data_IF_769761638911
#
_entry.id   IF_769761638911
#
_cell.length_a   1.000
_cell.length_b   1.000
_cell.length_c   1.000
_cell.angle_alpha   90.00
_cell.angle_beta   90.00
_cell.angle_gamma   90.00
#
_symmetry.space_group_name_H-M   'P 1'
#
loop_
_entity.id
_entity.type
_entity.pdbx_description
1 polymer ?
#
# COMPACT_ATOMS: atom_id res chain seq x y z
N UNK A 1 2.16 -17.39 18.83
CA UNK A 1 1.31 -16.63 17.67
C UNK A 1 0.38 -15.65 17.71
N UNK A 2 0.98 -14.41 17.78
CA UNK A 2 -0.01 -13.49 19.14
C UNK A 2 -1.11 -12.71 18.40
N UNK A 3 -1.76 -12.68 18.97
CA UNK A 3 -3.18 -11.42 18.66
C UNK A 3 -3.12 -10.49 17.65
N UNK A 4 -1.80 -9.96 17.60
CA UNK A 4 -1.87 -8.67 16.42
C UNK A 4 -2.05 -9.29 14.81
N UNK A 5 -1.67 -10.41 14.63
CA UNK A 5 -1.96 -11.18 13.34
C UNK A 5 -3.21 -10.65 12.60
N UNK A 6 -4.26 -11.25 13.50
CA UNK A 6 -5.40 -11.39 13.38
C UNK A 6 -6.45 -10.00 13.40
N UNK A 7 -6.23 -8.85 14.02
CA UNK A 7 -6.85 -7.93 14.55
C UNK A 7 -6.93 -6.32 13.35
N UNK A 8 -5.67 -6.69 12.76
CA UNK A 8 -5.17 -5.33 12.39
C UNK A 8 -5.80 -5.36 10.62
N UNK A 9 -5.46 -6.88 10.19
CA UNK A 9 -5.82 -7.18 8.75
C UNK A 9 -7.45 -7.01 8.00
N UNK A 10 -8.08 -7.34 8.57
CA UNK A 10 -9.93 -7.38 8.66
C UNK A 10 -10.74 -6.07 8.35
N UNK A 11 -9.98 -5.07 9.42
CA UNK A 11 -10.47 -3.84 9.12
C UNK A 11 -10.14 -2.79 7.72
N UNK A 12 -8.75 -3.30 7.20
CA UNK A 12 -8.01 -2.63 6.32
C UNK A 12 -8.68 -3.34 5.15
N UNK A 13 -9.06 -4.59 5.44
CA UNK A 13 -9.61 -5.12 3.99
C UNK A 13 -11.46 -4.90 3.51
N UNK A 14 -11.91 -4.61 5.03
CA UNK A 14 -13.28 -3.93 4.26
C UNK A 14 -13.12 -2.73 4.21
N UNK A 15 -12.21 -1.91 4.98
CA UNK A 15 -12.23 -0.13 4.18
C UNK A 15 -11.44 0.09 2.52
N UNK A 16 -11.03 -0.84 2.45
CA UNK A 16 -10.83 -1.04 0.56
C UNK A 16 -11.93 -1.50 -0.60
N UNK A 17 -12.57 -2.13 0.20
CA UNK A 17 -14.10 -2.88 -0.64
C UNK A 17 -15.07 -0.98 -0.88
N UNK A 18 -14.57 0.19 -0.17
CA UNK A 18 -15.50 1.06 -0.44
C UNK A 18 -14.71 1.99 -1.08
N UNK A 19 -13.84 2.12 -1.78
CA UNK A 19 -12.70 3.18 -1.84
C UNK A 19 -12.54 2.90 -3.36
N UNK A 20 -12.53 4.32 -4.23
CA UNK A 20 -12.37 4.17 -5.29
C UNK A 20 -11.18 4.68 -5.65
N UNK A 21 -10.33 4.66 -6.87
CA UNK A 21 -9.30 3.86 -7.15
C UNK A 21 -8.45 4.89 -6.93
N UNK A 22 -8.59 6.19 -7.02
CA UNK A 22 -7.66 7.12 -6.80
C UNK A 22 -8.04 7.59 -4.94
N UNK A 23 -8.86 7.50 -4.17
CA UNK A 23 -8.56 7.08 -3.13
C UNK A 23 -8.02 6.02 -2.38
N UNK A 24 -8.15 5.08 -2.73
CA UNK A 24 -7.09 4.01 -2.65
C UNK A 24 -5.72 4.32 -2.90
N UNK A 25 -5.18 4.58 -3.88
CA UNK A 25 -3.51 5.67 -4.46
C UNK A 25 -3.33 6.31 -2.94
N UNK A 26 -4.27 7.22 -2.55
CA UNK A 26 -3.83 8.45 -1.58
C UNK A 26 -4.25 7.78 -0.55
N UNK A 27 -4.72 6.57 -0.28
CA UNK A 27 -4.58 6.30 1.20
C UNK A 27 -3.56 5.60 1.75
N UNK A 28 -2.99 4.68 0.32
CA UNK A 28 -1.89 3.77 0.29
C UNK A 28 -0.70 4.72 0.32
N UNK A 29 -0.89 5.79 -0.40
CA UNK A 29 0.68 6.78 -0.24
C UNK A 29 0.96 7.51 1.20
N UNK A 30 -0.49 7.75 1.41
CA UNK A 30 -0.33 8.12 3.01
C UNK A 30 0.62 7.59 4.42
N UNK A 31 -0.59 5.92 4.52
CA UNK A 31 0.09 4.71 4.80
C UNK A 31 1.70 4.97 4.87
N UNK A 32 2.01 4.81 3.36
CA UNK A 32 3.45 4.51 3.00
C UNK A 32 4.46 5.54 3.54
N UNK A 33 3.98 7.06 3.46
CA UNK A 33 4.53 7.96 4.35
C UNK A 33 4.94 8.06 6.26
N UNK A 34 3.75 7.99 5.99
CA UNK A 34 3.79 7.85 7.85
C UNK A 34 4.96 6.86 8.57
N UNK A 35 4.41 5.11 8.02
CA UNK A 35 5.09 4.27 8.06
C UNK A 35 7.13 4.48 8.46
N UNK A 36 7.21 5.60 6.85
CA UNK A 36 8.72 5.69 6.87
C UNK A 36 9.34 6.84 7.65
N UNK A 37 7.92 8.04 7.88
CA UNK A 37 8.40 8.75 8.82
C UNK A 37 8.68 8.15 10.66
N UNK A 38 7.62 6.78 10.46
CA UNK A 38 8.38 6.22 11.90
C UNK A 38 9.48 5.75 12.20
N UNK A 39 10.03 5.10 11.13
CA UNK A 39 11.21 4.77 11.04
C UNK A 39 12.67 5.91 11.42
N UNK A 40 12.31 6.91 10.87
CA UNK A 40 13.51 8.18 11.72
C UNK A 40 13.40 8.21 13.81
N UNK A 41 11.95 8.21 14.32
CA UNK A 41 12.29 8.13 15.56
C UNK A 41 12.41 6.90 15.88
N UNK A 42 12.02 5.35 15.30
CA UNK A 42 12.31 4.67 16.29
C UNK A 42 13.71 3.85 15.40
N UNK A 43 14.49 4.45 14.91
CA UNK A 43 16.42 4.42 14.37
C UNK A 43 16.81 5.30 15.78
N UNK A 44 16.18 6.55 15.83
CA UNK A 44 16.76 7.43 17.16
C UNK A 44 16.68 7.09 18.50
N UNK A 45 15.65 5.94 18.97
CA UNK A 45 15.28 5.68 20.36
C UNK A 45 15.26 4.11 20.03
N UNK A 46 16.07 3.49 19.03
CA UNK A 46 16.34 2.12 18.94
C UNK A 46 15.48 1.22 19.42
N UNK A 47 14.11 1.89 18.96
CA UNK A 47 13.35 0.51 19.18
C UNK A 47 12.55 0.10 18.74
N UNK A 48 12.77 -1.02 18.71
CA UNK A 48 12.40 -2.68 17.56
C UNK A 48 10.99 -2.12 17.29
N UNK A 49 9.98 -2.21 18.59
CA UNK A 49 8.68 -2.53 18.31
C UNK A 49 7.94 -1.33 17.69
N UNK A 50 8.63 -0.14 18.07
CA UNK A 50 8.02 1.02 16.94
C UNK A 50 8.39 0.76 15.52
N UNK A 51 9.83 0.16 15.05
CA UNK A 51 10.27 0.05 13.98
C UNK A 51 9.12 -1.30 13.28
N UNK A 52 8.87 -2.16 14.12
CA UNK A 52 8.06 -3.17 13.27
C UNK A 52 6.78 -2.52 13.50
N UNK A 53 5.91 -1.58 14.04
CA UNK A 53 4.84 -0.69 13.29
C UNK A 53 4.83 -0.12 12.02
N UNK A 54 5.87 0.52 12.39
CA UNK A 54 6.17 1.18 10.73
C UNK A 54 5.92 0.41 9.83
N UNK A 55 6.82 -0.56 9.88
CA UNK A 55 7.40 -1.58 8.92
C UNK A 55 5.71 -2.30 8.04
N UNK A 56 4.79 -2.70 9.53
CA UNK A 56 3.51 -3.16 9.62
C UNK A 56 2.84 -2.22 8.71
N UNK A 57 3.07 -0.57 8.79
CA UNK A 57 2.20 0.07 8.28
C UNK A 57 2.47 0.42 6.68
N UNK A 58 3.87 0.30 6.58
CA UNK A 58 4.91 0.40 5.04
C UNK A 58 3.55 -0.72 4.06
N UNK A 59 4.07 -1.95 5.12
CA UNK A 59 3.45 -3.24 4.50
C UNK A 59 2.02 -2.89 3.65
N UNK A 60 1.07 -2.58 4.39
CA UNK A 60 -0.33 -2.37 4.57
C UNK A 60 -0.22 -1.42 3.39
N UNK A 61 0.61 0.08 3.40
CA UNK A 61 0.45 0.87 2.17
C UNK A 61 0.72 0.65 1.14
N UNK A 62 1.60 -0.45 1.01
CA UNK A 62 2.19 -1.07 -0.68
C UNK A 62 0.87 -1.94 -1.00
N UNK A 63 0.38 -3.06 -0.04
CA UNK A 63 -0.70 -4.00 -0.50
C UNK A 63 -1.74 -2.95 -1.08
N UNK A 64 -2.19 -1.53 0.03
CA UNK A 64 -3.01 -0.84 -0.78
C UNK A 64 -2.94 -0.37 -2.42
N UNK A 65 -1.44 0.43 -2.24
CA UNK A 65 -1.12 1.18 -3.64
C UNK A 65 -1.64 -0.02 -5.02
N UNK A 66 -0.85 -1.10 -4.69
CA UNK A 66 -0.60 -2.42 -5.84
C UNK A 66 -2.15 -2.97 -6.11
N UNK A 67 -3.47 -2.75 -5.30
CA UNK A 67 -4.66 -3.03 -5.53
C UNK A 67 -5.43 -1.85 -5.97
N UNK A 68 -4.77 -0.83 -6.05
CA UNK A 68 -6.18 0.33 -6.55
C UNK A 68 -5.10 0.37 -7.86
N UNK A 69 -3.77 0.75 -8.09
CA UNK A 69 -2.76 1.23 -9.08
C UNK A 69 -2.81 -0.06 -9.80
N UNK A 70 -2.98 -1.65 -9.64
CA UNK A 70 -3.04 -2.48 -10.90
C UNK A 70 -4.21 -2.20 -11.72
N UNK A 71 -5.39 -2.27 -11.28
CA UNK A 71 -6.48 -1.85 -11.81
C UNK A 71 -7.01 -0.39 -12.48
N UNK A 72 -6.51 0.83 -11.45
CA UNK A 72 -6.56 2.21 -12.15
C UNK A 72 -5.67 2.07 -13.63
N UNK A 73 -4.80 1.78 -13.63
CA UNK A 73 -3.49 1.36 -15.19
C UNK A 73 -4.54 0.68 -16.03
N UNK A 74 -5.41 -0.57 -15.70
CA UNK A 74 -5.91 -1.22 -16.84
C UNK A 74 -6.84 -0.37 -17.77
N UNK A 75 -7.79 0.37 -16.76
CA UNK A 75 -8.56 1.44 -16.91
C UNK A 75 -8.97 2.97 -17.45
N UNK A 76 -7.06 3.13 -16.93
CA UNK A 76 -7.05 4.47 -17.76
C UNK A 76 -6.57 4.91 -19.03
N UNK A 77 -7.92 4.12 -19.72
CA UNK A 77 -7.86 4.63 -21.21
C UNK A 77 -9.00 3.44 -21.71
N UNK A 78 -8.58 3.81 -23.23
CA UNK A 78 -9.81 2.91 -24.22
C UNK A 78 -9.20 0.99 -23.73
N UNK A 79 -10.45 0.37 -23.50
CA UNK A 79 -10.40 -1.14 -23.42
C UNK A 79 -9.40 -1.76 -23.94
N UNK A 80 -9.27 -1.67 -25.05
CA UNK A 80 -8.28 -2.07 -26.16
C UNK A 80 -7.05 -2.23 -25.36
N UNK A 81 -6.28 -1.15 -24.89
CA UNK A 81 -5.14 -1.04 -24.44
C UNK A 81 -4.54 -1.58 -23.11
N UNK A 82 -5.78 -1.67 -22.35
CA UNK A 82 -5.37 -1.63 -20.94
C UNK A 82 -4.36 -2.88 -20.59
N UNK A 83 -4.34 -4.00 -21.35
CA UNK A 83 -3.29 -5.13 -20.90
C UNK A 83 -1.44 -4.83 -21.31
N UNK A 84 -1.42 -3.82 -22.34
CA UNK A 84 -0.52 -2.96 -23.06
C UNK A 84 0.12 -2.57 -21.98
N UNK A 85 -0.62 -1.32 -21.24
CA UNK A 85 -0.13 -0.03 -20.40
C UNK A 85 -0.31 -0.56 -18.97
N UNK A 86 -0.56 -1.95 -18.34
CA UNK A 86 -0.25 -2.74 -17.05
C UNK A 86 0.68 -3.37 -17.51
N UNK A 87 1.25 -3.70 -18.25
CA UNK A 87 2.54 -4.57 -19.05
C UNK A 87 3.97 -3.43 -18.54
N UNK A 88 3.31 -2.35 -19.81
CA UNK A 88 4.51 -1.74 -19.74
C UNK A 88 4.68 -0.78 -17.79
N UNK A 89 3.85 -0.38 -17.49
CA UNK A 89 3.96 -0.03 -15.93
C UNK A 89 4.79 -0.53 -15.21
N UNK A 90 4.45 -2.00 -15.05
CA UNK A 90 5.29 -3.21 -14.36
C UNK A 90 6.26 -3.19 -15.12
N UNK A 91 7.11 -3.19 -15.95
CA UNK A 91 8.20 -3.34 -16.32
C UNK A 91 9.12 -1.87 -16.10
N UNK A 92 8.66 -0.53 -15.84
CA UNK A 92 8.61 0.50 -15.27
C UNK A 92 9.28 0.24 -13.87
N UNK A 93 8.74 -0.38 -12.75
CA UNK A 93 8.14 -1.13 -11.74
C UNK A 93 9.31 -1.94 -11.36
N UNK A 94 9.50 -2.84 -12.30
CA UNK A 94 11.12 -3.79 -12.08
C UNK A 94 12.03 -3.83 -12.32
N UNK A 95 12.20 -2.25 -12.91
CA UNK A 95 13.29 -1.71 -13.40
C UNK A 95 14.13 -1.15 -11.74
#
# INVERSE_FOLDING_TARGET
ISFGYIVIPIPAGILMKKISYKAGIITGLFLYAVGAALFWPAAEIMNYTLFLIGLFIIAAGLGCLETAANPFVTVLGPDSGGHFRINMAQAFNSC
#
